data_IF_221376989563
#
_entry.id   IF_221376989563
#
_cell.length_a   1.000
_cell.length_b   1.000
_cell.length_c   1.000
_cell.angle_alpha   90.00
_cell.angle_beta   90.00
_cell.angle_gamma   90.00
#
_symmetry.space_group_name_H-M   'P 1'
#
loop_
_entity.id
_entity.type
_entity.pdbx_description
1 polymer ?
#
# COMPACT_ATOMS: atom_id res chain seq x y z
N UNK A 1 0.71 -14.68 8.70
CA UNK A 1 1.06 -13.77 9.28
C UNK A 1 1.20 -12.30 7.97
N UNK A 2 0.52 -11.49 8.95
CA UNK A 2 0.52 -10.11 7.85
C UNK A 2 1.25 -9.75 6.52
N UNK A 3 2.64 -9.89 7.21
CA UNK A 3 3.56 -9.41 6.36
C UNK A 3 3.71 -10.11 5.01
N UNK A 4 3.18 -11.36 5.40
CA UNK A 4 3.22 -12.33 3.92
C UNK A 4 1.79 -12.01 3.47
N UNK A 5 0.75 -11.32 3.22
CA UNK A 5 -0.11 -10.69 2.29
C UNK A 5 -0.11 -10.40 1.65
N UNK A 6 -0.75 -10.37 0.62
CA UNK A 6 -0.60 -8.92 -0.35
C UNK A 6 -1.68 -8.30 -0.04
N UNK A 7 -1.45 -7.07 -0.12
CA UNK A 7 -2.61 -5.80 0.43
C UNK A 7 -2.41 -4.96 -0.87
N UNK A 8 -3.38 -4.38 -1.09
CA UNK A 8 -3.63 -3.19 -2.27
C UNK A 8 -4.28 -2.55 -1.77
N UNK A 9 -3.93 -1.17 -2.22
CA UNK A 9 -3.94 -0.18 -1.75
C UNK A 9 -4.88 0.98 -2.52
N UNK A 10 -5.84 1.31 -2.57
CA UNK A 10 -6.52 2.92 -4.16
C UNK A 10 -7.00 3.58 -2.89
N UNK A 11 -7.00 4.73 -3.79
CA UNK A 11 -7.23 6.03 -3.51
C UNK A 11 -5.93 7.27 -3.76
N UNK A 12 -6.28 8.40 -3.07
CA UNK A 12 -5.29 9.37 -3.79
C UNK A 12 -3.76 9.31 -3.27
N UNK A 13 -2.90 9.53 -4.33
CA UNK A 13 -1.20 9.20 -3.82
C UNK A 13 -1.13 9.75 -2.20
N UNK A 14 -1.60 10.65 -1.82
CA UNK A 14 -0.87 11.04 -0.87
C UNK A 14 -1.26 10.36 0.63
N UNK A 15 -2.23 9.65 0.26
CA UNK A 15 -2.85 8.55 1.23
C UNK A 15 -2.23 7.14 1.14
N UNK A 16 -2.00 7.19 -0.09
CA UNK A 16 -0.86 5.69 -0.68
C UNK A 16 0.30 5.78 -0.02
N UNK A 17 0.91 7.06 0.11
CA UNK A 17 2.04 7.01 0.29
C UNK A 17 2.30 6.85 2.15
N UNK A 18 0.92 7.66 2.67
CA UNK A 18 1.38 7.53 3.89
C UNK A 18 0.99 6.03 4.35
N UNK A 19 0.13 5.05 3.86
CA UNK A 19 -0.20 3.90 4.63
C UNK A 19 1.03 3.03 4.13
N UNK A 20 1.89 3.30 2.23
CA UNK A 20 2.79 2.52 2.32
C UNK A 20 4.31 2.52 3.00
N UNK A 21 4.70 3.87 3.83
CA UNK A 21 5.16 4.11 4.40
C UNK A 21 5.07 3.13 6.14
N UNK A 22 3.57 2.98 6.77
CA UNK A 22 3.00 2.79 7.69
C UNK A 22 3.37 0.85 7.78
N UNK A 23 2.91 0.23 6.44
CA UNK A 23 2.84 -0.89 6.08
C UNK A 23 4.45 -1.22 6.08
N UNK A 24 5.45 -0.30 6.06
CA UNK A 24 6.78 -1.12 5.08
C UNK A 24 7.66 -0.32 7.05
N UNK A 25 7.35 0.25 7.44
CA UNK A 25 7.99 0.30 9.14
C UNK A 25 7.33 -1.02 9.65
N UNK A 26 6.06 -1.39 9.43
CA UNK A 26 5.81 -2.66 10.09
C UNK A 26 5.91 -3.80 9.53
N UNK A 27 6.90 -3.89 8.25
CA UNK A 27 7.88 -5.20 8.45
C UNK A 27 7.16 -5.95 6.90
N UNK A 28 6.01 -4.79 6.37
CA UNK A 28 5.43 -5.16 5.04
C UNK A 28 6.55 -5.35 3.76
N UNK A 29 6.95 -6.37 3.07
CA UNK A 29 7.73 -6.49 2.01
C UNK A 29 6.91 -5.36 0.73
N UNK A 30 7.71 -4.71 0.56
CA UNK A 30 6.93 -4.11 -0.79
C UNK A 30 6.39 -4.30 -2.04
N UNK A 31 7.11 -5.86 -2.48
CA UNK A 31 6.37 -6.54 -3.09
C UNK A 31 5.25 -6.96 -3.10
N UNK A 32 4.89 -7.30 -1.69
CA UNK A 32 3.04 -7.82 -1.69
C UNK A 32 2.40 -6.17 -1.54
N UNK A 33 2.64 -4.98 -1.58
CA UNK A 33 1.97 -3.74 -1.60
C UNK A 33 1.93 -3.46 -3.14
N UNK A 34 0.87 -3.45 -3.37
CA UNK A 34 0.05 -3.56 -4.81
C UNK A 34 -0.90 -1.70 -4.60
N UNK A 35 -0.39 -0.87 -4.86
CA UNK A 35 -0.43 0.31 -5.29
C UNK A 35 -1.96 0.73 -6.71
N UNK A 36 -3.02 1.01 -6.76
CA UNK A 36 -3.60 1.30 -7.51
C UNK A 36 -4.21 2.69 -7.17
N UNK A 37 -3.75 3.59 -8.53
CA UNK A 37 -4.29 4.95 -8.47
C UNK A 37 -5.92 4.81 -8.83
N UNK A 38 -6.42 5.92 -8.06
CA UNK A 38 -7.97 6.24 -8.24
C UNK A 38 -7.79 7.02 -9.37
N UNK A 39 -8.45 7.07 -10.87
CA UNK A 39 -8.73 8.03 -11.49
C UNK A 39 -10.28 7.86 -11.63
N UNK A 40 -10.30 9.47 -11.66
CA UNK A 40 -11.83 9.94 -11.91
C UNK A 40 -11.80 10.42 -13.62
N UNK A 41 -12.46 9.60 -14.65
CA UNK A 41 -12.39 9.99 -15.96
C UNK A 41 -13.51 10.98 -16.01
#
# INVERSE_FOLDING_TARGET
DPRDREIFLCGPKPMMLSLWRQLRTAGVRREHIHLEEFRLL
#
